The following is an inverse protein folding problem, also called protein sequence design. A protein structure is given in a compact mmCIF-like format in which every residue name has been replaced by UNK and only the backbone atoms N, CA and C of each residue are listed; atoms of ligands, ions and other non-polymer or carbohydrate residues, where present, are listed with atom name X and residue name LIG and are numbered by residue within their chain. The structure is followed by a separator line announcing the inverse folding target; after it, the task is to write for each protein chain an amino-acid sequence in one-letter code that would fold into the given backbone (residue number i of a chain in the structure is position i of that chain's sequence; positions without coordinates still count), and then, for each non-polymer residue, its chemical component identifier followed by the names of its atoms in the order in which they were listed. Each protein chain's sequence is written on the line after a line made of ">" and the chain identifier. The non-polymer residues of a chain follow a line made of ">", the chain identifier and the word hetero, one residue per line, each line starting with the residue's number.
data_IF_258601031977
#
_entry.id   IF_258601031977
#
_cell.length_a   1.000
_cell.length_b   1.000
_cell.length_c   1.000
_cell.angle_alpha   90.00
_cell.angle_beta   90.00
_cell.angle_gamma   90.00
#
_symmetry.space_group_name_H-M   'P 1'
#
loop_
_entity.id
_entity.type
_entity.pdbx_description
1 polymer ?
#
# COMPACT_ATOMS: atom_id res chain seq x y z
N UNK A 1 12.26 -18.46 -14.32
CA UNK A 1 12.59 -17.77 -12.93
C UNK A 1 12.15 -16.60 -12.86
N UNK A 2 12.30 -15.50 -13.74
CA UNK A 2 11.83 -14.10 -13.99
C UNK A 2 10.17 -14.06 -13.69
N UNK A 3 9.70 -14.86 -14.27
CA UNK A 3 7.93 -14.59 -14.27
C UNK A 3 7.81 -14.77 -12.48
N UNK A 4 8.38 -15.87 -11.47
CA UNK A 4 7.78 -15.52 -10.10
C UNK A 4 8.55 -14.46 -9.59
N UNK A 5 9.12 -13.82 -9.71
CA UNK A 5 10.24 -12.54 -9.36
C UNK A 5 8.88 -11.51 -9.47
N UNK A 6 8.67 -11.63 -11.08
CA UNK A 6 7.54 -10.23 -10.99
C UNK A 6 6.51 -10.33 -10.12
N UNK A 7 5.88 -11.70 -9.56
CA UNK A 7 4.90 -11.77 -8.45
C UNK A 7 4.91 -11.09 -7.42
N UNK A 8 6.35 -11.77 -6.92
CA UNK A 8 6.66 -10.60 -5.61
C UNK A 8 6.43 -9.35 -5.09
N UNK A 9 7.13 -8.53 -6.50
CA UNK A 9 6.73 -6.91 -7.05
C UNK A 9 5.54 -6.29 -7.48
N UNK A 10 4.55 -7.30 -7.61
CA UNK A 10 3.66 -7.34 -8.42
C UNK A 10 2.36 -6.30 -6.76
N UNK A 11 2.11 -5.08 -7.91
CA UNK A 11 1.37 -3.79 -6.99
C UNK A 11 0.37 -4.39 -6.55
N UNK A 12 -0.71 -4.89 -7.04
CA UNK A 12 -1.87 -5.74 -6.42
C UNK A 12 -1.34 -7.01 -5.35
N UNK A 13 -0.28 -7.68 -5.61
CA UNK A 13 0.36 -8.41 -4.56
C UNK A 13 0.92 -8.20 -3.53
N UNK A 14 0.75 -6.92 -3.08
CA UNK A 14 1.64 -6.35 -2.32
C UNK A 14 0.66 -5.71 -1.86
N UNK A 15 -0.39 -4.97 -2.00
CA UNK A 15 -1.57 -4.56 -1.78
C UNK A 15 -2.27 -5.66 -0.59
N UNK A 16 -2.26 -7.02 -1.15
CA UNK A 16 -2.81 -7.78 -0.45
C UNK A 16 -2.25 -8.27 0.49
N UNK A 17 -1.32 -7.87 0.78
CA UNK A 17 -0.12 -7.95 1.82
C UNK A 17 -0.49 -7.17 3.20
N UNK A 18 -0.45 -5.96 2.53
CA UNK A 18 -0.57 -4.71 3.53
C UNK A 18 -2.07 -4.93 4.12
N UNK A 19 -2.82 -5.49 3.26
CA UNK A 19 -4.61 -5.74 3.57
C UNK A 19 -4.25 -6.70 4.93
N UNK A 20 -3.69 -8.01 4.57
CA UNK A 20 -3.52 -8.84 5.21
C UNK A 20 -3.17 -8.39 7.14
N UNK A 21 -2.00 -7.72 7.24
CA UNK A 21 -1.28 -7.45 8.27
C UNK A 21 -2.23 -6.16 8.40
N UNK A 22 -3.04 -5.72 7.69
CA UNK A 22 -4.01 -4.64 8.50
C UNK A 22 -5.25 -5.06 9.65
N UNK A 23 -5.91 -6.54 8.23
CA UNK A 23 -6.83 -7.56 9.18
C UNK A 23 -6.52 -8.03 10.51
N UNK A 24 -5.31 -8.39 10.12
CA UNK A 24 -5.03 -9.85 10.94
C UNK A 24 -3.44 -9.60 12.21
N UNK A 25 -2.74 -8.85 12.26
CA UNK A 25 -1.38 -8.32 12.40
C UNK A 25 -1.55 -7.31 13.20
N UNK A 26 -1.35 -6.07 12.59
CA UNK A 26 -1.38 -5.01 13.44
C UNK A 26 -2.21 -3.73 12.31
N UNK A 27 -2.79 -3.51 12.72
CA UNK A 27 -3.48 -2.38 11.97
C UNK A 27 -2.75 -1.43 11.47
N UNK A 28 -2.24 -0.31 12.93
CA UNK A 28 -1.81 0.76 12.05
C UNK A 28 -0.04 0.51 11.24
N UNK A 29 0.35 -0.77 11.29
CA UNK A 29 1.47 -1.02 10.46
C UNK A 29 0.72 -1.19 9.26
N UNK A 30 -0.27 -2.05 9.05
CA UNK A 30 -0.51 -2.37 7.54
C UNK A 30 -1.49 -0.93 6.85
N UNK A 31 -1.83 0.04 7.68
CA UNK A 31 -2.84 1.37 6.80
C UNK A 31 -1.91 2.33 6.43
N UNK A 32 -0.49 2.00 7.00
CA UNK A 32 0.63 2.98 7.01
C UNK A 32 1.45 2.31 5.46
N UNK A 33 1.74 0.79 5.29
CA UNK A 33 2.40 0.04 4.46
C UNK A 33 1.35 0.16 3.38
N UNK A 34 -0.03 0.40 3.21
CA UNK A 34 -0.77 1.01 2.00
C UNK A 34 -0.64 2.22 1.15
N UNK A 35 -0.20 2.96 2.39
CA UNK A 35 0.12 4.65 1.84
C UNK A 35 1.13 4.93 1.39
N UNK A 36 2.16 3.76 1.87
CA UNK A 36 4.19 3.57 1.36
C UNK A 36 4.13 3.47 -0.11
N UNK A 37 3.29 1.84 -0.17
CA UNK A 37 3.23 1.35 -1.20
C UNK A 37 2.16 2.52 -2.08
N UNK A 38 1.30 3.02 -1.95
CA UNK A 38 0.69 3.93 -3.20
C UNK A 38 1.29 5.08 -3.13
N UNK A 39 2.13 5.59 -2.87
CA UNK A 39 3.21 6.44 -2.86
C UNK A 39 3.90 6.44 -3.94
N UNK A 40 4.87 5.09 -3.04
CA UNK A 40 6.24 4.61 -3.85
C UNK A 40 5.75 4.53 -5.48
N UNK A 41 4.72 3.53 -6.08
CA UNK A 41 4.11 3.18 -7.26
C UNK A 41 3.80 4.70 -8.21
N UNK A 42 2.96 5.35 -7.54
CA UNK A 42 2.69 7.02 -7.92
C UNK A 42 4.08 7.47 -8.36
N UNK A 43 4.78 7.56 -7.42
CA UNK A 43 5.77 8.45 -7.73
C UNK A 43 6.87 7.97 -8.78
N UNK A 44 7.02 6.27 -8.51
CA UNK A 44 7.57 5.66 -10.04
C UNK A 44 6.73 6.26 -11.51
N UNK A 45 5.44 6.65 -11.53
CA UNK A 45 4.89 6.19 -12.58
C UNK A 45 5.16 8.00 -13.29
N UNK A 46 4.64 9.29 -12.14
CA UNK A 46 4.98 10.15 -11.99
C UNK A 46 6.69 10.57 -12.79
N UNK A 47 8.13 10.00 -12.39
CA UNK A 47 9.02 10.22 -12.68
C UNK A 47 9.32 9.36 -14.18
N UNK A 48 8.48 8.62 -14.47
CA UNK A 48 8.24 7.67 -15.73
C UNK A 48 7.43 8.63 -16.90
N UNK A 49 6.60 9.62 -15.90
CA UNK A 49 6.58 10.75 -17.31
C UNK A 49 7.19 11.56 -17.70
N UNK A 50 7.77 12.19 -16.52
CA UNK A 50 8.36 13.16 -16.65
C UNK A 50 9.94 13.20 -17.51
N UNK A 51 10.31 12.15 -17.64
CA UNK A 51 11.29 11.80 -18.05
C UNK A 51 11.76 11.00 -19.29
N UNK A 52 10.32 10.81 -20.15
CA UNK A 52 10.28 10.58 -21.29
C UNK A 52 10.70 11.81 -21.97
N UNK A 53 11.71 11.52 -23.28
CA UNK A 53 11.94 9.67 -23.66
C UNK A 53 13.74 9.92 -23.38
N UNK A 54 13.87 9.22 -22.11
CA UNK A 54 15.48 8.80 -21.74
C UNK A 54 15.52 7.66 -23.07
N UNK A 55 16.27 7.12 -23.45
CA UNK A 55 16.61 6.03 -24.11
C UNK A 55 16.02 5.13 -23.34
N UNK A 56 15.18 4.22 -24.51
CA UNK A 56 14.64 3.25 -23.79
C UNK A 56 15.88 2.05 -23.98
N UNK A 57 15.36 0.70 -23.12
CA UNK A 57 16.45 -0.48 -23.70
C UNK A 57 15.94 -0.44 -24.92
N UNK A 58 17.19 -1.78 -25.51
CA UNK A 58 16.92 -1.98 -26.60
C UNK A 58 15.79 -2.26 -27.38
N UNK A 59 14.26 -2.49 -26.36
CA UNK A 59 13.18 -2.59 -26.54
C UNK A 59 11.90 -1.67 -26.54
N UNK A 60 12.54 -0.68 -26.32
CA UNK A 60 11.67 0.71 -26.58
C UNK A 60 10.88 0.38 -25.11
N UNK A 61 11.59 0.34 -23.47
CA UNK A 61 11.43 0.08 -22.22
C UNK A 61 11.52 1.21 -22.13
N UNK A 62 11.27 1.75 -20.95
CA UNK A 62 11.91 3.01 -19.91
C UNK A 62 12.20 2.36 -18.55
N UNK A 63 13.61 2.37 -17.97
CA UNK A 63 14.47 1.65 -16.84
C UNK A 63 14.87 2.58 -15.59
N UNK A 64 14.29 3.71 -16.20
CA UNK A 64 14.68 4.89 -14.95
C UNK A 64 13.71 5.69 -13.90
N UNK A 65 13.64 5.27 -12.96
CA UNK A 65 14.27 4.29 -11.60
C UNK A 65 13.84 2.79 -11.71
N UNK A 66 14.73 1.96 -11.16
CA UNK A 66 14.31 0.49 -11.24
C UNK A 66 12.98 0.36 -10.57
N UNK A 67 12.10 0.21 -10.98
CA UNK A 67 10.64 -0.08 -9.72
C UNK A 67 10.40 -0.69 -9.31
N UNK A 68 11.16 -2.15 -9.25
CA UNK A 68 11.29 -3.73 -8.63
C UNK A 68 12.17 -3.36 -7.11
N UNK A 69 13.07 -2.52 -7.13
CA UNK A 69 14.20 -2.20 -6.29
C UNK A 69 12.82 -1.06 -5.49
N UNK A 70 12.85 0.05 -6.61
CA UNK A 70 11.86 1.06 -5.25
C UNK A 70 11.03 0.00 -4.38
N UNK A 71 10.14 -0.63 -5.28
CA UNK A 71 8.81 -1.10 -4.06
C UNK A 71 9.78 -1.84 -3.21
N UNK A 72 10.38 -2.92 -3.64
CA UNK A 72 11.10 -3.54 -2.29
C UNK A 72 11.59 -2.86 -1.28
N UNK A 73 12.49 -1.85 -1.56
CA UNK A 73 13.05 -0.86 -0.52
C UNK A 73 11.80 0.03 0.16
N UNK A 74 10.76 0.51 -0.52
CA UNK A 74 9.26 0.88 0.90
C UNK A 74 8.49 -0.14 0.93
N UNK A 75 8.48 -1.26 0.25
CA UNK A 75 7.85 -2.36 1.61
C UNK A 75 8.44 -2.92 2.89
N UNK A 76 9.90 -3.54 2.49
CA UNK A 76 11.03 -3.81 3.32
C UNK A 76 11.25 -2.62 4.30
N UNK A 77 11.79 -1.83 3.73
CA UNK A 77 12.55 -0.53 4.33
C UNK A 77 11.41 -0.12 5.89
N UNK A 78 9.93 -0.18 5.30
CA UNK A 78 9.09 0.42 5.80
C UNK A 78 9.11 -0.77 7.28
N UNK A 79 8.62 -1.65 6.62
CA UNK A 79 8.80 -3.29 7.94
C UNK A 79 9.98 -3.07 8.38
N UNK A 80 11.27 -2.93 8.57
CA UNK A 80 12.22 -2.57 9.04
C UNK A 80 12.20 -1.78 10.76
N UNK A 81 11.43 -0.76 10.02
CA UNK A 81 11.22 0.58 11.22
C UNK A 81 9.86 -0.04 11.83
N UNK A 82 9.21 -0.65 11.79
CA UNK A 82 7.99 -0.84 12.46
C UNK A 82 8.59 -1.95 13.51
N UNK A 83 9.18 -2.89 12.94
CA UNK A 83 9.10 -4.16 13.52
C UNK A 83 10.56 -4.07 14.32
N UNK A 84 11.63 -3.42 14.18
CA UNK A 84 12.54 -3.39 15.10
C UNK A 84 13.17 -4.50 15.23
N UNK A 85 13.17 -5.52 14.52
CA UNK A 85 13.48 -6.90 15.05
C UNK A 85 14.96 -7.41 14.67
N UNK A 86 15.91 -7.57 15.07
CA UNK A 86 17.37 -7.98 14.29
C UNK A 86 17.50 -9.01 13.78
N UNK A 87 16.81 -10.08 13.74
CA UNK A 87 16.57 -11.31 12.60
C UNK A 87 15.80 -10.97 11.33
N UNK A 88 14.64 -9.82 11.63
CA UNK A 88 13.71 -9.32 10.63
C UNK A 88 14.69 -8.42 9.87
N UNK A 89 15.13 -7.42 10.30
CA UNK A 89 16.34 -6.74 9.73
C UNK A 89 16.78 -7.19 8.60
N UNK A 90 17.67 -7.95 9.12
CA UNK A 90 18.57 -9.11 8.38
C UNK A 90 18.06 -9.29 7.17
N UNK A 91 16.70 -9.92 7.26
CA UNK A 91 16.14 -10.83 6.26
C UNK A 91 15.47 -9.90 5.39
N UNK A 92 15.06 -8.36 5.75
CA UNK A 92 14.53 -7.39 5.05
C UNK A 92 15.81 -7.12 4.25
N UNK A 93 17.04 -6.66 4.58
CA UNK A 93 17.53 -5.96 3.44
C UNK A 93 18.52 -7.38 2.88
N UNK A 94 18.36 -8.62 3.17
CA UNK A 94 18.56 -9.84 2.20
C UNK A 94 17.89 -9.58 1.00
N UNK A 95 16.63 -9.26 1.44
CA UNK A 95 15.49 -9.15 0.24
C UNK A 95 15.71 -8.32 -0.78
N UNK A 96 15.83 -6.78 -0.48
CA UNK A 96 16.14 -5.63 -1.12
C UNK A 96 17.47 -6.14 -1.88
N UNK A 97 18.57 -6.75 -1.09
CA UNK A 97 19.80 -7.21 -2.34
C UNK A 97 19.11 -7.94 -3.03
N UNK A 98 18.79 -8.93 -2.51
CA UNK A 98 18.13 -10.06 -3.99
C UNK A 98 16.97 -9.17 -4.95
N UNK A 99 16.37 -8.47 -4.44
CA UNK A 99 15.83 -8.19 -5.40
C UNK A 99 16.27 -6.99 -6.37
N UNK A 100 17.59 -6.20 -6.03
CA UNK A 100 18.54 -5.45 -6.65
C UNK A 100 19.66 -6.34 -7.72
N UNK A 101 19.53 -7.52 -7.23
CA UNK A 101 21.05 -8.32 -7.82
C UNK A 101 20.07 -8.74 -8.70
N UNK A 102 18.53 -9.78 -8.76
CA UNK A 102 17.90 -10.05 -9.85
C UNK A 102 17.24 -8.54 -10.76
N UNK A 103 17.27 -7.45 -10.25
CA UNK A 103 16.67 -6.66 -11.37
C UNK A 103 18.11 -5.86 -12.15
N UNK A 104 19.76 -6.20 -11.78
CA UNK A 104 20.65 -5.98 -12.21
C UNK A 104 21.32 -7.18 -13.09
N UNK A 105 20.47 -8.24 -12.89
CA UNK A 105 21.58 -9.49 -13.58
C UNK A 105 20.41 -9.70 -15.13
N UNK A 106 18.92 -9.63 -14.56
CA UNK A 106 18.38 -10.35 -15.53
C UNK A 106 16.78 -8.98 -15.91
N UNK A 107 17.89 -8.01 -16.10
CA UNK A 107 16.95 -7.06 -16.73
C UNK A 107 18.15 -5.81 -17.23
N UNK A 108 17.41 -4.91 -18.18
CA UNK A 108 18.13 -4.00 -19.11
C UNK A 108 18.37 -3.01 -17.77
N UNK A 109 18.41 -2.79 -16.51
CA UNK A 109 18.69 -1.55 -15.72
C UNK A 109 20.20 -1.63 -15.53
N UNK A 110 20.27 -0.45 -15.29
CA UNK A 110 21.83 -0.20 -14.77
C UNK A 110 22.43 -0.02 -13.26
N UNK A 111 23.44 0.35 -12.75
CA UNK A 111 23.71 0.29 -11.42
C UNK A 111 23.32 1.88 -11.02
N UNK A 112 22.92 2.50 -11.74
CA UNK A 112 22.19 3.96 -11.78
C UNK A 112 20.92 3.90 -11.28
N UNK A 113 19.62 3.35 -11.84
CA UNK A 113 18.69 3.05 -12.23
C UNK A 113 17.97 2.34 -11.05
N UNK A 114 19.26 1.20 -10.38
CA UNK A 114 18.88 0.15 -8.94
C UNK A 114 19.18 1.54 -8.14
N UNK A 115 20.22 2.01 -7.89
CA UNK A 115 20.57 2.97 -6.97
C UNK A 115 19.64 4.18 -6.66
N UNK A 116 19.14 5.07 -7.67
CA UNK A 116 18.30 5.65 -7.71
C UNK A 116 16.48 5.53 -7.38
N UNK A 117 16.22 4.31 -7.57
CA UNK A 117 14.89 3.47 -7.34
C UNK A 117 15.46 2.98 -5.64
N UNK A 118 16.30 2.33 -5.00
CA UNK A 118 16.44 2.70 -3.88
C UNK A 118 16.53 3.42 -3.04
N UNK A 119 16.59 4.81 -3.65
CA UNK A 119 16.79 6.40 -3.05
C UNK A 119 15.49 6.95 -2.82
N UNK A 120 14.75 6.77 -4.01
CA UNK A 120 12.97 7.16 -3.67
C UNK A 120 12.29 6.26 -2.97
N UNK A 121 12.56 4.88 -3.13
CA UNK A 121 11.76 4.22 -2.08
C UNK A 121 12.39 4.54 -0.76
N UNK A 122 13.72 4.56 -0.68
CA UNK A 122 13.53 5.35 1.23
C UNK A 122 13.19 6.63 1.35
N UNK A 123 12.97 7.06 0.39
CA UNK A 123 12.51 8.90 0.70
C UNK A 123 11.61 8.45 0.88
N UNK A 124 10.82 7.72 0.40
CA UNK A 124 9.15 7.55 0.70
C UNK A 124 8.87 7.03 1.75
N UNK A 125 9.64 6.05 2.36
CA UNK A 125 9.79 5.58 3.87
C UNK A 125 9.84 6.41 4.97
N UNK A 126 10.85 7.23 4.46
CA UNK A 126 11.27 8.31 5.27
C UNK A 126 10.46 9.58 5.54
N UNK A 127 10.05 10.21 4.58
CA UNK A 127 8.91 10.78 4.67
C UNK A 127 7.52 10.65 5.84
N UNK A 128 7.22 9.43 4.59
CA UNK A 128 5.97 8.41 5.77
C UNK A 128 6.10 9.03 6.84
N UNK A 129 6.82 7.82 7.78
CA UNK A 129 7.01 7.83 8.82
C UNK A 129 7.48 9.31 9.72
N UNK A 130 8.11 10.30 8.78
CA UNK A 130 8.39 11.48 10.02
C UNK A 130 7.13 12.59 9.82
N UNK A 131 6.08 12.09 8.61
CA UNK A 131 4.89 12.70 8.98
C UNK A 131 3.83 12.17 9.72
N UNK A 132 4.41 11.07 10.64
CA UNK A 132 3.55 10.03 11.65
C UNK A 132 3.53 11.15 12.91
N UNK A 133 4.39 11.60 13.26
CA UNK A 133 4.71 13.00 14.41
C UNK A 133 3.29 13.70 14.08
N UNK A 134 3.77 13.99 12.67
CA UNK A 134 2.39 15.66 12.75
C UNK A 134 1.40 15.01 12.42
N UNK A 135 1.09 13.70 11.69
CA UNK A 135 -0.41 13.02 11.82
C UNK A 135 -0.62 13.04 12.95
N UNK A 136 0.09 12.47 13.87
CA UNK A 136 -0.72 12.39 15.66
C UNK A 136 -1.26 13.21 16.29
N UNK A 137 -0.81 14.71 15.90
CA UNK A 137 -0.81 15.85 16.50
C UNK A 137 -1.56 16.90 16.12
N UNK A 138 -2.32 16.21 14.88
CA UNK A 138 -3.38 17.00 14.17
C UNK A 138 -5.22 16.60 14.52
N UNK A 139 -5.69 17.34 14.47
CA UNK A 139 -7.26 17.52 14.51
C UNK A 139 -7.71 16.73 13.79
N UNK A 140 -8.99 15.90 13.75
CA UNK A 140 -9.08 14.85 12.86
C UNK A 140 -10.27 15.13 11.21
N UNK A 141 -10.75 16.02 11.63
CA UNK A 141 -11.00 17.07 10.48
C UNK A 141 -10.57 17.04 9.39
N UNK A 142 -9.40 17.71 9.87
CA UNK A 142 -8.20 17.96 9.20
C UNK A 142 -7.21 16.50 8.28
N UNK A 143 -7.31 16.07 9.27
CA UNK A 143 -6.86 14.58 8.72
C UNK A 143 -7.80 13.75 8.12
N UNK A 144 -9.13 14.33 7.80
CA UNK A 144 -10.12 13.18 7.14
C UNK A 144 -10.26 15.06 5.83
N UNK A 145 -10.16 15.73 5.85
CA UNK A 145 -9.91 16.92 4.76
C UNK A 145 -8.47 16.36 4.13
N UNK A 146 -7.35 16.38 4.70
CA UNK A 146 -5.96 15.72 4.06
C UNK A 146 -6.39 14.38 3.23
N UNK A 147 -6.57 13.46 3.62
CA UNK A 147 -7.17 12.41 3.13
C UNK A 147 -8.48 12.51 1.67
N UNK A 148 -8.68 13.43 1.93
CA UNK A 148 -9.41 14.10 0.50
C UNK A 148 -8.81 14.73 -0.57
N UNK A 149 -8.35 15.73 -0.27
CA UNK A 149 -7.67 16.89 -0.96
C UNK A 149 -6.30 16.30 -0.95
N UNK A 150 -5.79 15.74 -0.65
CA UNK A 150 -4.34 15.47 -0.94
C UNK A 150 -4.11 14.70 -2.29
N UNK A 151 -5.42 12.84 -2.09
CA UNK A 151 -5.08 12.30 -3.34
C UNK A 151 -5.89 12.26 -4.26
N UNK A 152 -6.78 13.78 -4.07
CA UNK A 152 -7.87 14.29 -5.64
C UNK A 152 -6.68 14.78 -5.86
N UNK A 153 -5.79 15.92 -5.81
CA UNK A 153 -4.69 16.90 -6.36
C UNK A 153 -3.64 15.97 -7.21
N UNK A 154 -3.56 14.41 -6.72
CA UNK A 154 -2.81 13.91 -7.47
C UNK A 154 -3.38 13.15 -8.60
N UNK A 155 -4.71 12.65 -8.40
CA UNK A 155 -5.30 12.51 -9.97
C UNK A 155 -5.07 13.54 -10.81
N UNK A 156 -5.19 14.76 -10.51
CA UNK A 156 -5.37 16.07 -11.03
C UNK A 156 -3.75 16.20 -11.95
N UNK A 157 -2.62 16.47 -10.59
CA UNK A 157 -1.46 16.13 -11.10
C UNK A 157 -1.06 14.87 -12.20
N UNK A 158 -1.40 14.02 -11.98
CA UNK A 158 -1.19 12.24 -12.97
C UNK A 158 -2.01 11.45 -12.94
N UNK A 159 -3.37 11.49 -14.00
CA UNK A 159 -3.77 10.99 -14.44
C UNK A 159 -3.70 9.85 -14.42
N UNK A 160 -2.63 9.08 -15.14
CA UNK A 160 -2.27 7.46 -15.39
C UNK A 160 -2.33 6.83 -13.83
N UNK A 161 -1.45 8.17 -12.95
CA UNK A 161 -1.94 7.44 -11.63
C UNK A 161 -3.07 7.40 -10.92
N UNK A 162 -3.91 7.63 -11.48
CA UNK A 162 -5.55 7.39 -11.05
C UNK A 162 -5.85 6.37 -9.68
N UNK A 163 -5.12 4.59 -10.13
CA UNK A 163 -5.11 4.17 -9.22
C UNK A 163 -4.50 3.67 -8.34
N UNK A 164 -3.36 4.83 -8.20
CA UNK A 164 -2.45 4.73 -6.70
C UNK A 164 -3.48 5.77 -5.81
N UNK A 165 -3.42 7.12 -7.01
CA UNK A 165 -4.55 8.14 -5.97
C UNK A 165 -5.66 8.09 -5.33
N UNK A 166 -5.94 6.68 -6.20
CA UNK A 166 -7.70 6.47 -5.40
C UNK A 166 -7.25 5.39 -4.54
N UNK A 167 -6.59 4.69 -4.75
CA UNK A 167 -6.05 3.84 -3.29
C UNK A 167 -5.21 4.70 -2.00
N UNK A 168 -5.19 5.98 -2.25
CA UNK A 168 -4.58 6.63 -1.06
C UNK A 168 -5.84 7.17 -0.76
N UNK A 169 -6.96 7.65 -1.45
CA UNK A 169 -8.11 8.47 -0.85
C UNK A 169 -9.01 7.18 -0.32
N UNK A 170 -8.94 6.22 -0.65
CA UNK A 170 -10.21 5.41 -0.12
C UNK A 170 -9.59 4.86 1.27
N UNK A 171 -7.92 4.82 1.51
CA UNK A 171 -7.34 4.00 2.32
C UNK A 171 -6.70 5.36 3.54
N UNK A 172 -6.90 6.39 3.04
CA UNK A 172 -7.04 7.61 4.08
C UNK A 172 -8.43 7.71 4.67
N UNK A 173 -9.45 8.15 3.81
CA UNK A 173 -11.01 7.94 4.28
C UNK A 173 -11.01 7.16 5.08
N UNK A 174 -11.32 5.69 4.67
CA UNK A 174 -11.82 4.65 5.43
C UNK A 174 -10.68 4.49 6.61
N UNK A 175 -9.71 4.46 6.45
CA UNK A 175 -8.77 4.75 7.96
C UNK A 175 -9.21 5.42 8.86
N UNK A 176 -10.01 6.91 8.77
CA UNK A 176 -9.82 7.71 9.22
C UNK A 176 -11.25 7.71 10.20
N UNK A 177 -12.32 6.85 9.11
CA UNK A 177 -13.49 6.78 9.64
C UNK A 177 -13.86 5.18 10.18
N UNK A 178 -12.88 4.35 10.21
CA UNK A 178 -12.82 3.51 11.12
C UNK A 178 -12.04 3.57 12.46
N UNK A 179 -11.28 4.64 12.18
CA UNK A 179 -10.89 5.47 13.55
C UNK A 179 -11.55 6.06 14.32
N UNK A 180 -12.99 6.39 14.06
CA UNK A 180 -13.99 7.22 14.37
C UNK A 180 -14.82 6.08 15.21
N UNK A 181 -15.54 5.48 14.21
CA UNK A 181 -16.60 4.72 14.55
C UNK A 181 -16.46 2.84 14.64
N UNK A 182 -15.01 2.80 14.29
CA UNK A 182 -15.00 0.75 14.08
C UNK A 182 -14.67 0.65 15.16
N UNK A 183 -13.77 1.61 15.65
CA UNK A 183 -12.19 0.85 16.43
C UNK A 183 -11.96 -0.50 16.34
N UNK A 184 -11.97 -1.20 15.23
CA UNK A 184 -11.89 -2.23 15.56
C UNK A 184 -10.35 -2.49 16.00
N UNK A 185 -10.49 -3.32 16.98
CA UNK A 185 -8.91 -4.29 17.48
C UNK A 185 -9.21 -5.75 16.83
N UNK A 186 -8.00 -5.91 16.28
CA UNK A 186 -7.45 -7.06 15.95
C UNK A 186 -7.56 -8.37 16.92
N UNK A 187 -8.49 -9.15 17.16
CA UNK A 187 -8.67 -10.71 18.27
C UNK A 187 -7.48 -11.33 18.03
N UNK A 188 -6.73 -12.15 19.22
CA UNK A 188 -5.80 -12.74 19.34
C UNK A 188 -6.15 -14.59 18.74
N UNK A 189 -7.27 -14.97 18.52
CA UNK A 189 -8.05 -16.16 18.04
C UNK A 189 -7.28 -16.06 16.54
N UNK A 190 -6.89 -17.10 16.46
CA UNK A 190 -6.45 -17.96 15.03
C UNK A 190 -7.29 -17.66 13.99
N UNK A 191 -8.43 -18.62 14.44
CA UNK A 191 -9.00 -18.95 13.46
C UNK A 191 -9.92 -17.68 12.91
N UNK A 192 -10.68 -16.89 13.87
CA UNK A 192 -11.56 -15.71 13.69
C UNK A 192 -10.33 -14.25 12.74
N UNK A 193 -9.19 -14.67 12.72
CA UNK A 193 -8.13 -14.00 11.86
C UNK A 193 -8.52 -14.80 10.64
N UNK A 194 -8.32 -15.98 10.65
CA UNK A 194 -8.38 -16.97 8.89
C UNK A 194 -9.83 -16.12 8.94
N UNK A 195 -11.15 -16.36 9.17
CA UNK A 195 -12.08 -16.16 8.81
C UNK A 195 -12.31 -14.84 8.13
N UNK A 196 -11.92 -13.58 8.96
CA UNK A 196 -11.38 -12.10 8.52
C UNK A 196 -10.61 -12.21 7.36
N UNK A 197 -9.49 -13.22 7.10
CA UNK A 197 -9.07 -12.77 6.10
C UNK A 197 -9.54 -13.41 4.76
N UNK A 198 -10.08 -14.45 4.63
CA UNK A 198 -11.17 -14.88 3.51
C UNK A 198 -12.51 -14.08 3.39
N UNK A 199 -12.69 -13.19 4.15
CA UNK A 199 -13.82 -12.17 3.67
C UNK A 199 -13.52 -11.08 3.17
N UNK A 200 -12.29 -11.01 3.97
CA UNK A 200 -11.67 -9.80 3.10
C UNK A 200 -10.97 -10.06 1.57
N UNK A 201 -10.29 -11.01 1.64
CA UNK A 201 -9.77 -11.46 0.20
C UNK A 201 -11.08 -12.24 -0.85
N UNK A 202 -12.06 -12.74 -0.56
CA UNK A 202 -12.99 -12.75 -1.18
C UNK A 202 -13.38 -11.14 -1.35
N UNK A 203 -14.08 -10.20 -1.02
CA UNK A 203 -14.51 -9.02 -1.21
C UNK A 203 -13.81 -8.21 -2.38
N UNK A 204 -12.07 -8.22 -1.86
CA UNK A 204 -11.05 -7.93 -2.81
C UNK A 204 -11.23 -7.91 -4.11
N UNK A 205 -11.13 -9.35 -4.12
CA UNK A 205 -11.54 -10.03 -5.39
C UNK A 205 -12.39 -9.54 -6.29
N UNK A 206 -13.90 -9.73 -5.85
CA UNK A 206 -15.24 -9.19 -6.23
C UNK A 206 -14.90 -7.85 -6.76
N UNK A 207 -14.35 -6.71 -6.02
CA UNK A 207 -14.05 -5.58 -6.04
C UNK A 207 -12.97 -5.43 -7.45
N UNK A 208 -12.02 -5.90 -7.43
CA UNK A 208 -11.18 -6.37 -8.51
C UNK A 208 -11.96 -6.84 -9.75
N UNK A 209 -12.45 -7.87 -10.02
CA UNK A 209 -13.12 -8.29 -10.58
C UNK A 209 -14.22 -7.04 -11.24
N UNK A 210 -14.79 -6.59 -10.85
CA UNK A 210 -15.66 -5.12 -11.07
C UNK A 210 -14.77 -3.98 -11.97
N UNK A 211 -13.65 -3.96 -11.69
CA UNK A 211 -12.71 -3.06 -12.17
C UNK A 211 -12.31 -3.32 -13.55
N UNK A 212 -12.21 -4.64 -14.21
CA UNK A 212 -11.66 -5.14 -15.59
C UNK A 212 -13.24 -4.57 -16.41
N UNK A 213 -14.50 -4.16 -15.84
CA UNK A 213 -15.70 -3.97 -17.08
C UNK A 213 -15.85 -2.79 -16.91
N UNK A 214 -14.42 -1.84 -16.44
CA UNK A 214 -14.94 -0.08 -16.48
C UNK A 214 -14.09 0.08 -17.56
N UNK A 215 -14.86 1.55 -18.60
CA UNK A 215 -14.45 2.31 -19.03
C UNK A 215 -12.63 2.64 -19.33
N UNK A 216 -12.07 2.48 -19.98
CA UNK A 216 -10.55 3.54 -19.54
C UNK A 216 -10.47 4.50 -19.71
N UNK A 217 -11.11 5.34 -18.50
CA UNK A 217 -11.59 6.80 -18.12
C UNK A 217 -10.56 6.48 -16.56
N UNK A 218 -10.01 7.52 -16.38
CA UNK A 218 -8.99 7.88 -14.64
C UNK A 218 -9.58 8.04 -13.90
N UNK A 219 -10.58 8.75 -14.05
CA UNK A 219 -11.70 9.26 -12.74
C UNK A 219 -12.30 7.81 -12.14
N UNK A 220 -12.74 7.11 -13.29
CA UNK A 220 -13.47 5.57 -13.27
C UNK A 220 -12.48 4.45 -12.61
N UNK A 221 -10.81 4.58 -12.88
CA UNK A 221 -9.96 4.13 -12.29
C UNK A 221 -9.61 4.13 -10.64
N UNK A 222 -9.61 5.93 -10.34
CA UNK A 222 -9.78 6.40 -9.55
C UNK A 222 -10.74 6.43 -8.51
N UNK A 223 -12.03 6.31 -8.60
CA UNK A 223 -13.67 5.49 -8.11
C UNK A 223 -12.79 4.47 -7.50
N UNK A 224 -12.40 3.61 -8.51
CA UNK A 224 -12.78 1.88 -7.93
C UNK A 224 -11.57 1.61 -7.03
N UNK A 225 -10.30 2.24 -7.62
CA UNK A 225 -9.00 2.11 -6.86
C UNK A 225 -9.90 2.27 -4.86
N UNK A 226 -10.54 3.79 -4.99
CA UNK A 226 -10.94 4.33 -3.93
C UNK A 226 -11.57 3.34 -3.25
N UNK A 227 -12.70 2.78 -3.56
CA UNK A 227 -13.43 1.80 -3.18
C UNK A 227 -12.73 0.25 -2.65
N UNK A 228 -11.49 0.44 -3.57
CA UNK A 228 -10.65 -0.71 -2.67
C UNK A 228 -10.06 -0.49 -1.57
N UNK A 229 -9.47 0.74 -1.26
CA UNK A 229 -9.06 1.23 0.14
C UNK A 229 -9.93 1.28 0.99
N UNK A 230 -11.46 1.57 0.87
CA UNK A 230 -12.33 1.84 1.56
C UNK A 230 -12.70 0.16 1.93
N UNK A 231 -12.73 -0.50 1.08
CA UNK A 231 -12.81 -2.07 1.47
C UNK A 231 -11.71 -2.60 2.55
N UNK A 232 -10.54 -2.46 2.01
CA UNK A 232 -9.62 -2.24 3.01
C UNK A 232 -9.94 -1.80 4.38
N UNK A 233 -9.81 -0.89 4.45
CA UNK A 233 -9.48 -0.01 5.96
C UNK A 233 -10.68 0.32 6.29
N UNK A 234 -11.98 0.09 5.79
CA UNK A 234 -13.31 0.78 6.80
C UNK A 234 -14.98 -0.62 6.59
N UNK A 235 -14.84 -1.03 5.21
CA UNK A 235 -16.20 -2.20 5.19
C UNK A 235 -15.09 -3.57 5.91
N UNK A 236 -13.96 -4.10 5.64
CA UNK A 236 -13.96 -5.17 6.20
C UNK A 236 -13.77 -5.10 7.43
N UNK A 237 -13.46 -4.12 8.32
CA UNK A 237 -13.50 -3.88 9.63
C UNK A 237 -14.38 -3.91 10.25
N UNK A 238 -15.81 -3.51 9.79
CA UNK A 238 -17.01 -2.73 9.78
C UNK A 238 -18.17 -4.50 10.05
N UNK A 239 -17.74 -5.03 8.97
CA UNK A 239 -18.42 -6.38 8.98
C UNK A 239 -18.09 -7.12 10.04
N UNK A 240 -16.05 -7.07 10.33
CA UNK A 240 -15.40 -8.22 11.22
C UNK A 240 -15.66 -8.12 12.94
N UNK A 241 -16.18 -6.81 13.08
CA UNK A 241 -16.38 -6.13 14.18
C UNK A 241 -18.30 -6.41 14.23
N UNK A 242 -19.17 -6.17 13.54
CA UNK A 242 -20.41 -6.83 13.29
C UNK A 242 -20.83 -8.49 13.63
N UNK A 243 -19.59 -9.26 12.85
CA UNK A 243 -19.58 -10.57 12.90
C UNK A 243 -18.81 -11.33 14.24
N UNK A 244 -18.77 -10.32 15.05
CA UNK A 244 -17.47 -10.44 16.04
C UNK A 244 -16.61 -11.25 16.00
N UNK A 245 -15.80 -10.99 14.98
CA UNK A 245 -14.98 -11.81 14.42
C UNK A 245 -13.22 -10.92 15.37
N UNK A 246 -13.82 -9.79 15.34
CA UNK A 246 -12.82 -8.67 15.75
C UNK A 246 -13.44 -7.73 17.06
N UNK A 247 -13.06 -7.10 18.06
CA UNK A 247 -13.88 -6.64 19.03
C UNK A 247 -13.48 -5.03 18.24
N UNK A 248 -14.59 -4.21 19.73
CA UNK A 248 -14.47 -2.80 19.17
C UNK A 248 -14.13 -2.40 20.67
N UNK A 249 -12.97 -1.31 20.53
CA UNK A 249 -12.81 -0.37 21.86
C UNK A 249 -13.22 0.58 22.05
N UNK A 250 -13.43 0.50 23.22
CA UNK A 250 -14.47 1.23 24.50
C UNK A 250 -15.92 0.70 24.01
N UNK A 251 -15.94 -0.62 23.51
CA UNK A 251 -17.75 -0.87 24.35
C UNK A 251 -17.51 -1.63 25.81
N UNK A 252 -18.33 -1.43 26.46
CA UNK A 252 -18.32 -1.66 28.17
C UNK A 252 -18.70 -3.12 27.67
N UNK A 253 -17.88 -3.94 27.97
CA UNK A 253 -18.23 -5.57 28.30
C UNK A 253 -18.78 -5.66 29.29
N UNK A 254 -20.33 -5.75 28.87
CA UNK A 254 -21.47 -6.36 29.60
C UNK A 254 -20.88 -7.68 30.49
N UNK A 255 -20.48 -7.83 31.93
CA UNK A 255 -20.44 -9.19 32.34
C UNK A 255 -21.61 -10.01 32.21
N UNK A 256 -21.26 -11.29 31.64
CA UNK A 256 -22.09 -12.21 31.56
C UNK A 256 -22.38 -13.09 33.11
#
# INVERSE_FOLDING_TARGET
>A
MVMGWTVFTNDWFLVVIAALLYWTMDKPAGGRLLIVLALSIYFHGLIKQMFLPVPADGNGGFTFPAKQVQTAVAFWGYLLFEFRDRRFTWLSLAIIMIAAGITLIYTSHTLEDIFMGGMIGAFIVYVVYRSMDWIGSMPEPFLFSFSLVFPSSLLLLFPDGALYAGLLLGSGAGYSVERLKCRMTVTKEVYKKVITAVIGGVGLLLIIAVGSLLPAVSVLFFLHAALVGLWITLFLPFVSVRLGLNQQSGKFQTPE
#
